data_IF_915861293129
#
_entry.id   IF_915861293129
#
_cell.length_a   1.000
_cell.length_b   1.000
_cell.length_c   1.000
_cell.angle_alpha   90.00
_cell.angle_beta   90.00
_cell.angle_gamma   90.00
#
_symmetry.space_group_name_H-M   'P 1'
#
loop_
_entity.id
_entity.type
_entity.pdbx_description
1 polymer ?
#
# COMPACT_ATOMS: atom_id res chain seq x y z
N UNK A 1 0.27 5.34 -2.85
CA UNK A 1 0.37 4.74 -1.23
C UNK A 1 1.47 4.74 -1.27
N UNK A 2 1.89 3.23 -1.49
CA UNK A 2 3.47 2.72 -1.43
C UNK A 2 3.40 2.46 -0.05
N UNK A 3 4.54 2.00 0.54
CA UNK A 3 4.63 0.89 1.53
C UNK A 3 5.09 2.23 3.09
N UNK A 4 5.11 1.59 4.54
CA UNK A 4 5.84 1.95 5.33
C UNK A 4 5.80 1.16 6.61
N UNK A 5 7.26 1.13 7.00
CA UNK A 5 7.75 0.53 8.37
C UNK A 5 6.77 1.04 9.56
N UNK A 6 5.79 0.32 10.26
CA UNK A 6 5.27 0.89 11.51
C UNK A 6 5.71 0.74 12.77
N UNK A 7 7.33 0.57 12.41
CA UNK A 7 8.62 0.48 14.35
C UNK A 7 8.68 1.88 13.25
N UNK A 8 9.24 2.74 12.77
CA UNK A 8 9.66 3.75 11.90
C UNK A 8 11.29 3.42 11.37
N UNK A 9 11.78 1.99 10.88
CA UNK A 9 12.81 1.41 10.64
C UNK A 9 12.75 2.24 8.93
N UNK A 10 14.08 2.40 8.86
CA UNK A 10 14.21 3.14 7.51
C UNK A 10 14.21 1.50 6.59
N UNK A 11 14.05 1.54 4.84
CA UNK A 11 14.14 0.74 4.36
C UNK A 11 14.54 1.39 2.68
N UNK A 12 14.77 0.39 1.59
CA UNK A 12 14.76 0.62 0.44
C UNK A 12 13.87 1.79 -0.40
N UNK A 13 13.65 2.82 -0.80
CA UNK A 13 12.33 3.30 -1.73
C UNK A 13 11.93 4.28 -0.48
N UNK A 14 12.44 4.56 0.82
CA UNK A 14 11.41 4.76 1.74
C UNK A 14 11.24 6.24 1.88
N UNK A 15 10.62 7.13 0.63
CA UNK A 15 9.85 7.87 0.07
C UNK A 15 8.44 8.48 0.38
N UNK A 16 7.57 7.52 0.93
CA UNK A 16 6.32 7.56 1.00
C UNK A 16 6.03 7.62 2.43
N UNK A 17 5.71 8.63 3.03
CA UNK A 17 5.70 9.43 4.73
C UNK A 17 4.62 9.01 4.92
N UNK A 18 3.50 9.56 3.91
CA UNK A 18 1.45 9.26 3.90
C UNK A 18 1.49 7.88 4.18
N UNK A 19 2.60 6.95 3.91
CA UNK A 19 1.47 5.70 3.25
C UNK A 19 0.75 5.13 4.80
N UNK A 20 1.66 4.88 5.84
CA UNK A 20 0.57 4.37 7.15
C UNK A 20 -0.86 5.39 7.49
N UNK A 21 -0.70 7.12 7.03
CA UNK A 21 -1.43 7.41 7.68
C UNK A 21 -2.87 7.18 6.82
N UNK A 22 -2.78 6.76 5.77
CA UNK A 22 -3.83 6.66 4.28
C UNK A 22 -4.32 4.97 4.32
N UNK A 23 -3.03 4.10 4.53
CA UNK A 23 -3.85 2.57 5.21
C UNK A 23 -4.75 2.94 6.45
N UNK A 24 -4.53 3.66 7.52
CA UNK A 24 -5.24 4.16 8.85
C UNK A 24 -6.56 4.47 8.57
N UNK A 25 -6.71 5.63 7.59
CA UNK A 25 -7.77 6.25 7.32
C UNK A 25 -8.59 5.03 6.73
N UNK A 26 -7.93 4.64 6.25
CA UNK A 26 -9.30 3.25 5.47
C UNK A 26 -9.56 2.02 5.94
N UNK A 27 -9.05 1.81 6.87
CA UNK A 27 -8.93 1.10 8.11
C UNK A 27 -10.16 1.31 8.94
N UNK A 28 -9.88 2.84 9.45
CA UNK A 28 -10.90 3.68 10.23
C UNK A 28 -12.01 3.62 9.82
N UNK A 29 -12.43 3.82 8.32
CA UNK A 29 -13.88 4.23 7.70
C UNK A 29 -13.87 3.03 6.63
N UNK A 30 -13.74 1.92 7.11
CA UNK A 30 -13.59 1.00 6.33
C UNK A 30 -15.33 0.09 6.16
N UNK A 31 -16.24 -0.05 7.42
CA UNK A 31 -17.70 -0.19 6.99
C UNK A 31 -18.39 0.78 6.29
N UNK A 32 -17.84 2.00 5.90
CA UNK A 32 -18.26 3.11 5.02
C UNK A 32 -17.91 2.66 3.87
N UNK A 33 -16.75 1.62 3.37
CA UNK A 33 -16.55 1.81 2.72
C UNK A 33 -16.63 0.41 1.36
N UNK A 34 -17.43 0.49 0.21
CA UNK A 34 -17.26 -0.89 -0.18
C UNK A 34 -16.52 -1.02 -1.16
N UNK A 35 -15.56 -0.75 -2.37
CA UNK A 35 -14.65 -0.88 -2.56
C UNK A 35 -13.22 -0.05 -3.14
N UNK A 36 -12.61 -0.51 -3.06
CA UNK A 36 -10.73 0.42 -3.17
C UNK A 36 -10.38 0.53 -4.85
N UNK A 37 -9.77 1.75 -5.30
CA UNK A 37 -8.86 1.58 -6.41
C UNK A 37 -7.92 2.31 -6.04
N UNK A 38 -6.78 1.56 -6.10
CA UNK A 38 -5.56 1.77 -6.04
C UNK A 38 -5.03 1.94 -7.47
N UNK A 39 -4.85 3.29 -8.18
CA UNK A 39 -4.28 3.49 -9.41
C UNK A 39 -3.40 3.63 -9.72
N UNK A 40 -2.05 2.40 -9.69
CA UNK A 40 -0.58 2.43 -10.15
C UNK A 40 0.21 2.93 -8.93
N UNK A 41 1.50 3.02 -9.31
CA UNK A 41 2.18 3.59 -8.27
C UNK A 41 2.17 2.60 -6.97
N UNK A 42 2.49 1.09 -5.95
CA UNK A 42 1.64 0.45 -5.79
C UNK A 42 2.57 0.64 -4.38
N UNK A 43 3.98 -0.15 -4.69
CA UNK A 43 4.61 -0.51 -3.28
C UNK A 43 5.71 0.66 -3.84
N UNK A 44 5.93 1.29 -5.34
CA UNK A 44 7.57 1.62 -4.96
C UNK A 44 8.51 0.59 -4.76
N UNK A 45 8.85 -0.87 -4.81
CA UNK A 45 9.55 -1.63 -4.88
C UNK A 45 10.72 -1.57 -5.38
N UNK A 46 10.92 -1.17 -6.40
CA UNK A 46 12.08 -1.00 -7.94
C UNK A 46 13.07 -1.63 -7.71
N UNK A 47 12.52 -3.21 -7.87
CA UNK A 47 13.64 -4.26 -7.30
C UNK A 47 13.85 -4.75 -6.32
N UNK A 48 13.33 -4.28 -5.17
CA UNK A 48 13.23 -4.75 -3.64
C UNK A 48 12.29 -5.16 -3.54
N UNK A 49 12.12 -7.01 -4.12
CA UNK A 49 11.20 -7.53 -3.61
C UNK A 49 10.10 -7.90 -2.79
N UNK A 50 10.99 -7.98 -1.54
CA UNK A 50 10.49 -8.28 -0.58
C UNK A 50 9.59 -7.20 0.05
N UNK A 51 9.54 -5.86 -0.42
CA UNK A 51 8.13 -4.82 0.11
C UNK A 51 6.93 -5.23 -0.37
N UNK A 52 6.94 -5.72 -1.59
CA UNK A 52 5.74 -6.69 -2.02
C UNK A 52 5.00 -7.63 -1.03
N UNK A 53 5.82 -8.33 -0.40
CA UNK A 53 4.84 -8.96 0.94
C UNK A 53 4.74 -7.98 1.97
N UNK A 54 5.64 -7.15 2.20
CA UNK A 54 5.35 -6.02 3.12
C UNK A 54 3.78 -5.30 2.80
N UNK A 55 3.32 -4.72 1.92
CA UNK A 55 2.65 -3.72 1.04
C UNK A 55 1.64 -4.94 1.30
N UNK A 56 1.34 -5.92 0.76
CA UNK A 56 0.51 -7.36 1.11
C UNK A 56 -0.17 -7.27 2.76
N UNK A 57 0.95 -7.40 3.45
CA UNK A 57 0.26 -7.38 5.07
C UNK A 57 0.04 -6.19 5.26
N UNK A 58 0.49 -4.74 4.98
CA UNK A 58 0.17 -3.29 5.45
C UNK A 58 -1.30 -3.44 4.84
N UNK A 59 -1.81 -3.68 3.57
CA UNK A 59 -2.98 -3.60 3.12
C UNK A 59 -3.98 -4.36 3.89
N UNK A 60 -3.83 -5.88 4.23
CA UNK A 60 -4.41 -7.15 4.60
C UNK A 60 -5.64 -6.47 5.72
N UNK A 61 -5.44 -5.80 6.41
CA UNK A 61 -7.00 -5.28 6.98
C UNK A 61 -8.05 -4.99 5.85
N UNK A 62 -7.70 -4.59 5.20
CA UNK A 62 -8.53 -3.66 4.13
C UNK A 62 -9.20 -5.10 2.66
N UNK A 63 -7.62 -5.57 2.06
CA UNK A 63 -7.69 -6.13 0.68
C UNK A 63 -8.01 -7.55 1.46
N UNK A 64 -8.45 -7.93 2.58
CA UNK A 64 -9.10 -8.95 2.85
C UNK A 64 -10.85 -9.37 3.38
N UNK A 65 -11.32 -8.31 3.50
CA UNK A 65 -12.60 -7.54 3.45
C UNK A 65 -13.28 -6.87 2.47
N UNK A 66 -12.96 -6.08 1.46
CA UNK A 66 -13.65 -5.31 0.32
C UNK A 66 -12.28 -5.78 -0.33
N UNK A 67 -13.11 -5.51 -1.68
CA UNK A 67 -12.44 -5.79 -2.88
C UNK A 67 -11.11 -4.52 -2.92
N UNK A 68 -10.05 -4.82 -3.35
CA UNK A 68 -8.75 -3.88 -3.67
C UNK A 68 -7.94 -3.71 -4.65
N UNK A 69 -8.76 -3.17 -5.86
CA UNK A 69 -8.44 -3.00 -7.32
C UNK A 69 -7.24 -2.27 -7.44
N UNK A 70 -6.55 -3.30 -8.31
CA UNK A 70 -5.13 -2.32 -8.88
C UNK A 70 -4.96 -1.87 -10.31
N UNK A 71 -4.57 -0.27 -10.77
CA UNK A 71 -3.47 -0.31 -11.81
C UNK A 71 -2.76 -0.49 -11.75
N UNK A 72 -2.12 -0.42 -13.19
CA UNK A 72 -0.78 -0.52 -13.56
C UNK A 72 -0.12 1.06 -13.65
N UNK A 73 1.12 1.47 -12.81
CA UNK A 73 1.64 2.63 -13.07
C UNK A 73 3.29 2.54 -13.81
N UNK A 74 3.73 3.63 -13.79
CA UNK A 74 5.34 3.62 -14.40
C UNK A 74 6.02 2.72 -13.61
N UNK A 75 6.16 2.70 -12.22
CA UNK A 75 6.76 2.32 -10.81
C UNK A 75 6.63 0.46 -11.30
N UNK A 76 5.49 0.06 -11.74
CA UNK A 76 5.04 -1.25 -12.07
C UNK A 76 5.64 -1.64 -13.62
N UNK A 77 5.91 -1.10 -14.52
CA UNK A 77 5.86 -1.51 -15.72
C UNK A 77 6.86 -0.28 -17.05
N UNK A 78 7.43 0.32 -16.61
CA UNK A 78 8.59 1.13 -17.53
C UNK A 78 10.17 0.26 -16.93
#
# INVERSE_FOLDING_TARGET
MGKGEADGSFEFEDFQPASLNTTKQLIEDLNDIDIVFHIGDIVYAMGYIAQWDQFTAQIEPVASTKPYMIGSGNHECD
#
